data_IF_342902487068
#
_entry.id   IF_342902487068
#
_cell.length_a   1.000
_cell.length_b   1.000
_cell.length_c   1.000
_cell.angle_alpha   90.00
_cell.angle_beta   90.00
_cell.angle_gamma   90.00
#
_symmetry.space_group_name_H-M   'P 1'
#
loop_
_entity.id
_entity.type
_entity.pdbx_description
1 polymer ?
#
# COMPACT_ATOMS: atom_id res chain seq x y z
N UNK A 1 -12.69 -23.62 -6.21
CA UNK A 1 -12.93 -23.13 -5.54
C UNK A 1 -11.89 -22.30 -5.71
N UNK A 2 -12.12 -21.76 -6.41
CA UNK A 2 -11.72 -20.62 -6.84
C UNK A 2 -12.23 -19.75 -6.50
N UNK A 3 -12.59 -20.17 -5.54
CA UNK A 3 -13.28 -18.72 -4.76
C UNK A 3 -11.96 -17.88 -4.50
N UNK A 4 -11.40 -18.91 -3.45
CA UNK A 4 -10.64 -18.33 -2.73
C UNK A 4 -10.03 -17.11 -3.34
N UNK A 5 -9.90 -17.37 -4.60
CA UNK A 5 -8.91 -16.43 -5.01
C UNK A 5 -9.79 -15.60 -5.43
N UNK A 6 -10.67 -15.45 -4.94
CA UNK A 6 -11.58 -14.24 -4.89
C UNK A 6 -10.85 -13.47 -3.96
N UNK A 7 -10.53 -14.18 -3.15
CA UNK A 7 -9.82 -13.14 -1.86
C UNK A 7 -8.71 -12.96 -2.76
N UNK A 8 -7.97 -13.30 -3.26
CA UNK A 8 -6.60 -12.23 -3.99
C UNK A 8 -7.64 -11.67 -4.60
N UNK A 9 -8.77 -11.88 -4.95
CA UNK A 9 -9.24 -10.95 -5.93
C UNK A 9 -9.27 -9.53 -5.37
N UNK A 10 -9.15 -9.09 -4.52
CA UNK A 10 -8.93 -7.96 -4.10
C UNK A 10 -7.47 -7.44 -4.74
N UNK A 11 -6.51 -8.25 -5.07
CA UNK A 11 -5.59 -7.68 -6.44
C UNK A 11 -5.87 -7.75 -7.28
N UNK A 12 -6.72 -8.14 -7.80
CA UNK A 12 -7.25 -9.23 -9.06
C UNK A 12 -7.00 -7.08 -10.25
N UNK A 13 -6.55 -7.47 -11.16
CA UNK A 13 -6.59 -6.03 -11.69
C UNK A 13 -7.43 -6.56 -12.82
N UNK A 14 -8.57 -5.62 -12.51
CA UNK A 14 -9.64 -5.46 -13.79
C UNK A 14 -9.75 -4.17 -14.95
N UNK A 15 -8.77 -3.31 -14.31
CA UNK A 15 -8.74 -2.23 -15.37
C UNK A 15 -7.19 -1.60 -15.12
N UNK A 16 -7.84 -0.42 -16.65
CA UNK A 16 -6.18 0.35 -16.51
C UNK A 16 -5.83 0.87 -15.00
N UNK A 17 -6.48 1.57 -14.67
CA UNK A 17 -6.13 2.57 -13.39
C UNK A 17 -5.30 1.42 -12.26
N UNK A 18 -6.62 0.55 -12.15
CA UNK A 18 -6.05 -0.49 -11.13
C UNK A 18 -4.56 -0.81 -11.32
N UNK A 19 -4.42 -1.47 -12.35
CA UNK A 19 -2.90 -1.69 -13.09
C UNK A 19 -2.05 -1.07 -13.00
N UNK A 20 -2.19 0.17 -13.05
CA UNK A 20 -1.29 1.54 -13.40
C UNK A 20 -0.67 1.94 -11.80
N UNK A 21 -1.41 1.41 -10.46
CA UNK A 21 -1.65 1.52 -9.39
C UNK A 21 -1.11 0.43 -8.54
N UNK A 22 -0.85 -0.76 -8.68
CA UNK A 22 0.04 -1.75 -8.70
C UNK A 22 1.27 -2.24 -8.97
N UNK A 23 1.83 -1.21 -10.61
CA UNK A 23 3.01 -0.72 -11.43
C UNK A 23 3.26 -0.33 -9.98
N UNK A 24 2.83 0.98 -10.08
CA UNK A 24 3.29 2.27 -9.28
C UNK A 24 3.60 1.80 -7.71
N UNK A 25 2.78 0.77 -7.20
CA UNK A 25 3.24 0.51 -5.61
C UNK A 25 4.66 -0.51 -5.87
N UNK A 26 5.22 -1.14 -7.02
CA UNK A 26 6.16 -1.94 -7.31
C UNK A 26 7.39 -1.25 -7.19
N UNK A 27 7.16 -0.09 -8.03
CA UNK A 27 8.39 1.29 -7.82
C UNK A 27 8.56 1.73 -6.93
N UNK A 28 7.84 1.95 -5.67
CA UNK A 28 8.11 2.42 -4.26
C UNK A 28 9.18 1.64 -3.75
N UNK A 29 9.76 2.19 -3.05
CA UNK A 29 10.85 1.39 -2.08
C UNK A 29 10.01 0.63 -1.01
N UNK A 30 10.57 -0.55 -0.60
CA UNK A 30 9.79 -1.19 0.21
C UNK A 30 9.04 -0.83 1.53
N UNK A 31 9.79 -0.22 2.52
CA UNK A 31 9.32 0.76 3.66
C UNK A 31 8.32 1.77 3.33
N UNK A 32 7.74 1.88 1.97
CA UNK A 32 6.98 3.33 1.89
C UNK A 32 5.74 1.60 1.46
N UNK A 33 6.18 1.16 0.86
CA UNK A 33 4.73 0.25 0.61
C UNK A 33 4.48 -0.27 1.07
N UNK A 34 4.70 -1.01 2.01
CA UNK A 34 4.27 -1.75 2.90
C UNK A 34 3.35 -0.85 3.79
N UNK A 35 3.71 0.28 4.33
CA UNK A 35 2.79 1.15 5.40
C UNK A 35 1.61 0.98 4.45
N UNK A 36 1.69 1.71 3.38
CA UNK A 36 0.46 1.95 2.49
C UNK A 36 0.20 0.66 2.01
N UNK A 37 0.43 -0.37 2.10
CA UNK A 37 -0.56 -1.32 1.36
C UNK A 37 -1.71 -1.58 3.37
N UNK A 38 -0.51 -2.24 4.59
CA UNK A 38 -0.89 -2.15 5.47
C UNK A 38 -2.05 -1.18 6.14
N UNK A 39 -1.91 0.10 5.71
CA UNK A 39 -3.25 0.91 6.03
C UNK A 39 -4.32 1.30 4.67
N UNK A 40 -4.43 0.85 3.73
CA UNK A 40 -5.49 1.42 2.88
C UNK A 40 -5.70 -0.38 2.69
N UNK A 41 -5.30 -1.04 2.15
CA UNK A 41 -5.50 -2.51 1.41
C UNK A 41 -6.37 -3.13 3.01
N UNK A 42 -5.06 -3.43 3.65
CA UNK A 42 -5.27 -4.29 5.03
C UNK A 42 -6.46 -3.39 5.83
N UNK A 43 -6.65 -2.16 5.73
CA UNK A 43 -7.30 -1.62 6.79
C UNK A 43 -6.62 -1.24 8.40
N UNK A 44 -5.56 -1.54 8.88
CA UNK A 44 -5.06 -1.49 9.89
C UNK A 44 -4.68 -0.12 10.15
N UNK A 45 -4.96 0.48 11.59
CA UNK A 45 -4.64 1.85 12.06
C UNK A 45 -2.95 1.89 11.90
N UNK A 46 -2.93 3.15 12.03
CA UNK A 46 -1.82 3.74 12.10
C UNK A 46 -0.66 3.14 13.93
N UNK A 47 -1.74 2.99 14.77
CA UNK A 47 -1.17 2.26 15.86
C UNK A 47 -0.74 1.50 16.16
N UNK A 48 -1.42 0.16 14.85
CA UNK A 48 -1.71 -1.00 15.15
C UNK A 48 -0.22 -1.56 13.79
N UNK A 49 -0.26 -0.42 12.86
CA UNK A 49 0.98 -0.98 11.78
C UNK A 49 2.11 -0.46 12.48
N UNK A 50 2.51 0.72 13.63
CA UNK A 50 3.44 1.06 14.61
C UNK A 50 3.98 -0.24 15.45
N UNK A 51 2.82 -0.99 15.95
CA UNK A 51 3.10 -2.25 16.34
C UNK A 51 3.64 -3.31 15.48
N UNK A 52 3.01 -3.54 14.56
CA UNK A 52 3.38 -4.40 13.88
C UNK A 52 5.02 -4.45 13.21
N UNK A 53 5.38 -3.40 12.75
CA UNK A 53 6.16 -2.54 12.43
C UNK A 53 7.92 -2.48 13.57
N UNK A 54 7.13 -2.47 14.89
CA UNK A 54 8.02 -2.33 15.76
C UNK A 54 8.89 -0.57 15.64
N UNK A 55 7.94 0.32 15.46
CA UNK A 55 8.24 1.59 15.39
C UNK A 55 6.46 2.32 15.91
N UNK A 56 7.27 3.76 15.64
CA UNK A 56 6.27 4.36 16.21
C UNK A 56 5.25 5.05 15.32
N UNK A 57 4.19 5.64 16.31
CA UNK A 57 2.85 5.73 15.19
C UNK A 57 3.39 7.24 14.37
N UNK A 58 4.24 8.26 14.91
CA UNK A 58 5.06 9.35 14.36
C UNK A 58 5.56 9.09 12.64
N UNK A 59 6.71 7.76 12.98
CA UNK A 59 7.09 7.33 11.89
C UNK A 59 6.68 6.60 11.09
N UNK A 60 5.20 6.07 11.15
CA UNK A 60 3.96 5.22 10.39
C UNK A 60 3.48 6.50 9.46
N UNK A 61 3.07 7.73 10.40
CA UNK A 61 2.27 8.18 9.87
C UNK A 61 3.29 9.33 8.52
N UNK A 62 4.61 9.36 8.96
CA UNK A 62 5.56 10.01 8.31
C UNK A 62 6.15 9.41 6.81
N UNK A 63 5.95 7.86 6.61
CA UNK A 63 6.12 7.12 5.50
C UNK A 63 4.69 7.07 4.97
N UNK A 64 3.81 6.97 5.82
CA UNK A 64 2.28 7.31 4.77
C UNK A 64 2.30 8.34 3.82
N UNK A 65 2.74 9.60 4.42
CA UNK A 65 2.55 10.71 3.48
C UNK A 65 4.03 10.75 2.77
N UNK A 66 4.71 10.73 3.04
CA UNK A 66 6.09 10.39 1.95
C UNK A 66 5.48 9.38 1.01
N UNK A 67 5.45 8.27 1.38
CA UNK A 67 5.24 7.21 0.23
C UNK A 67 3.89 7.65 -0.56
N UNK A 68 2.36 8.31 -0.06
CA UNK A 68 1.94 8.89 -0.79
C UNK A 68 2.42 10.19 -1.98
N UNK A 69 3.57 10.88 -0.94
CA UNK A 69 3.85 11.91 -2.37
C UNK A 69 4.34 10.96 -3.71
N UNK A 70 5.49 9.97 -2.70
CA UNK A 70 6.46 9.65 -3.86
C UNK A 70 5.42 8.86 -5.43
N UNK A 71 4.10 8.24 -4.43
CA UNK A 71 3.23 7.32 -5.48
C UNK A 71 2.87 8.07 -6.14
N UNK A 72 1.77 9.28 -6.08
CA UNK A 72 1.74 10.19 -6.79
C UNK A 72 2.78 11.04 -7.60
N UNK A 73 4.11 11.15 -7.98
CA UNK A 73 4.69 11.47 -8.65
C UNK A 73 5.13 10.24 -9.66
N UNK A 74 5.12 8.69 -9.01
CA UNK A 74 5.31 8.03 -10.14
C UNK A 74 4.06 7.84 -11.32
N UNK A 75 3.03 8.09 -10.52
CA UNK A 75 1.69 7.67 -11.01
C UNK A 75 1.62 9.17 -12.05
N UNK A 76 2.11 10.20 -11.95
CA UNK A 76 2.42 11.27 -13.08
C UNK A 76 3.15 10.89 -14.23
N UNK A 77 3.75 10.19 -14.14
CA UNK A 77 5.02 10.40 -15.44
C UNK A 77 4.54 8.76 -16.20
#
# INVERSE_FOLDING_TARGET
VPQENQKSGSLQIEDEETEQLVEALRKLSFRYREVIVLYYYEEYGTGEIAKMLHTSVNTVKSRLRRGREKLAAIMKN
#
